data_IF_160473929491
#
_entry.id   IF_160473929491
#
_cell.length_a   1.000
_cell.length_b   1.000
_cell.length_c   1.000
_cell.angle_alpha   90.00
_cell.angle_beta   90.00
_cell.angle_gamma   90.00
#
_symmetry.space_group_name_H-M   'P 1'
#
loop_
_entity.id
_entity.type
_entity.pdbx_description
1 polymer ?
#
# COMPACT_ATOMS: atom_id res chain seq x y z
N UNK A 1 -32.15 6.59 1.95
CA UNK A 1 -31.08 5.50 2.17
C UNK A 1 -29.73 6.77 1.27
N UNK A 2 -28.69 6.41 2.05
CA UNK A 2 -27.44 6.94 1.26
C UNK A 2 -26.40 6.51 1.71
N UNK A 3 -25.14 6.92 0.86
CA UNK A 3 -23.65 6.67 1.05
C UNK A 3 -22.85 8.08 1.08
N UNK A 4 -21.71 8.08 1.44
CA UNK A 4 -20.63 9.16 1.60
C UNK A 4 -19.60 8.66 1.29
N UNK A 5 -18.54 9.33 0.66
CA UNK A 5 -17.10 8.90 0.56
C UNK A 5 -16.41 10.38 0.62
N UNK A 6 -15.12 10.61 1.41
CA UNK A 6 -14.53 11.27 1.43
C UNK A 6 -13.36 11.55 1.81
N UNK A 7 -12.38 12.26 1.13
CA UNK A 7 -10.92 12.07 1.18
C UNK A 7 -10.94 12.22 2.50
N UNK A 8 -9.70 11.85 3.83
CA UNK A 8 -9.74 12.01 5.03
C UNK A 8 -8.34 12.17 4.81
N UNK A 9 -7.55 12.28 6.17
CA UNK A 9 -6.09 12.26 6.37
C UNK A 9 -5.70 11.50 8.15
N UNK A 10 -5.27 10.71 8.05
CA UNK A 10 -5.46 9.39 9.55
C UNK A 10 -3.58 9.10 9.86
N UNK A 11 -3.34 10.11 8.86
CA UNK A 11 -1.52 9.40 8.69
C UNK A 11 -0.87 9.40 10.50
N UNK A 12 -1.30 9.96 11.23
CA UNK A 12 -0.37 9.90 12.39
C UNK A 12 -0.21 8.53 12.97
N UNK A 13 -1.33 7.86 12.75
CA UNK A 13 -1.57 6.67 13.37
C UNK A 13 -0.87 5.02 12.75
N UNK A 14 -1.02 5.86 11.18
CA UNK A 14 -0.45 4.11 10.18
C UNK A 14 1.27 3.86 10.69
N UNK A 15 1.53 4.83 11.30
CA UNK A 15 3.28 4.25 11.26
C UNK A 15 3.57 3.87 12.86
N UNK A 16 2.28 3.61 13.69
CA UNK A 16 2.51 3.02 14.60
C UNK A 16 2.42 1.21 14.76
N UNK A 17 3.31 0.84 15.17
CA UNK A 17 3.43 -0.23 15.23
C UNK A 17 2.56 -1.27 16.23
N UNK A 18 2.40 -0.74 17.42
CA UNK A 18 1.32 -1.16 18.37
C UNK A 18 -0.07 -0.82 17.70
N UNK A 19 -0.70 -1.90 17.24
CA UNK A 19 -2.28 -1.94 16.83
C UNK A 19 -3.10 -1.63 18.11
N UNK A 20 -2.52 -2.15 19.26
CA UNK A 20 -3.22 -2.80 20.76
C UNK A 20 -3.60 -1.02 21.19
N UNK A 21 -2.41 -0.38 21.19
CA UNK A 21 -2.38 1.29 21.33
C UNK A 21 -3.34 1.75 20.95
N UNK A 22 -3.19 1.86 19.59
CA UNK A 22 -4.09 2.95 19.31
C UNK A 22 -5.88 2.74 18.79
N UNK A 23 -6.30 1.16 19.43
CA UNK A 23 -7.56 1.00 19.65
C UNK A 23 -7.87 0.99 21.05
N UNK A 24 -6.66 0.79 22.59
CA UNK A 24 -7.18 1.65 23.50
C UNK A 24 -7.55 2.92 23.61
N UNK A 25 -6.34 4.01 23.04
CA UNK A 25 -7.21 5.48 22.62
C UNK A 25 -8.48 5.36 22.22
N UNK A 26 -8.70 4.71 21.25
CA UNK A 26 -10.18 4.38 20.76
C UNK A 26 -11.28 4.29 22.00
N UNK A 27 -10.77 2.97 22.65
CA UNK A 27 -11.83 2.88 23.50
C UNK A 27 -11.96 4.10 25.04
N UNK A 28 -10.73 4.54 25.38
CA UNK A 28 -10.31 5.77 26.29
C UNK A 28 -11.15 7.23 25.60
N UNK A 29 -11.21 7.39 24.47
CA UNK A 29 -12.11 8.18 23.91
C UNK A 29 -13.54 8.27 24.06
N UNK A 30 -13.93 7.24 24.24
CA UNK A 30 -15.73 7.03 24.01
C UNK A 30 -16.54 7.58 25.21
N UNK A 31 -15.53 7.48 26.77
CA UNK A 31 -16.12 8.29 27.39
C UNK A 31 -16.39 9.31 27.61
N UNK A 32 -15.38 9.89 27.12
CA UNK A 32 -15.35 11.53 27.22
C UNK A 32 -15.93 11.90 25.66
N UNK A 33 -16.34 11.09 24.59
CA UNK A 33 -17.04 11.63 23.45
C UNK A 33 -18.51 11.65 23.91
N UNK A 34 -18.97 10.47 24.85
CA UNK A 34 -20.11 10.36 25.47
C UNK A 34 -20.67 11.38 26.23
N UNK A 35 -19.53 12.24 27.31
CA UNK A 35 -19.93 13.65 28.52
C UNK A 35 -20.31 14.35 27.17
N UNK A 36 -19.76 14.68 26.21
CA UNK A 36 -19.47 16.08 24.83
C UNK A 36 -20.84 15.87 24.02
N UNK A 37 -21.69 14.33 23.60
CA UNK A 37 -23.09 14.29 23.44
C UNK A 37 -23.75 14.88 24.24
N UNK A 38 -23.84 14.25 24.79
CA UNK A 38 -24.78 14.63 26.31
C UNK A 38 -24.79 15.97 27.18
N UNK A 39 -23.81 16.42 27.19
CA UNK A 39 -23.46 18.03 27.53
C UNK A 39 -24.48 18.90 26.76
N UNK A 40 -24.03 18.56 25.15
CA UNK A 40 -24.76 19.29 23.86
C UNK A 40 -26.62 19.18 24.27
N UNK A 41 -26.87 18.03 25.01
CA UNK A 41 -28.37 17.86 25.22
C UNK A 41 -28.88 18.43 26.19
N UNK A 42 -28.01 19.04 27.30
CA UNK A 42 -28.26 18.92 28.68
C UNK A 42 -28.65 18.04 29.62
N UNK A 43 -28.24 16.89 29.10
CA UNK A 43 -27.92 15.34 30.29
C UNK A 43 -27.02 15.32 30.51
N UNK A 44 -26.86 15.16 31.80
CA UNK A 44 -26.27 15.00 33.10
C UNK A 44 -25.88 13.93 33.60
N UNK A 45 -26.80 13.18 33.47
CA UNK A 45 -27.14 12.07 34.32
C UNK A 45 -25.87 11.00 33.78
N UNK A 46 -25.53 10.06 34.84
CA UNK A 46 -24.86 9.22 34.54
C UNK A 46 -25.53 7.84 33.98
N UNK A 47 -24.80 6.80 33.04
CA UNK A 47 -25.36 5.62 33.21
C UNK A 47 -25.13 4.77 34.30
N UNK A 48 -26.43 4.27 34.33
CA UNK A 48 -26.68 3.58 35.85
C UNK A 48 -26.11 2.33 35.86
N UNK A 49 -25.28 1.69 34.60
CA UNK A 49 -24.42 0.22 34.19
C UNK A 49 -23.11 0.20 33.59
N UNK A 50 -22.80 1.86 33.69
CA UNK A 50 -21.17 2.39 33.85
C UNK A 50 -21.03 3.75 33.61
N UNK A 51 -20.78 4.26 34.93
CA UNK A 51 -20.19 5.76 35.57
C UNK A 51 -19.29 6.80 34.25
N UNK A 52 -18.65 5.74 33.62
CA UNK A 52 -17.93 6.61 32.55
C UNK A 52 -18.45 6.89 31.63
N UNK A 53 -19.62 6.55 31.15
CA UNK A 53 -20.82 7.12 30.31
C UNK A 53 -22.00 7.75 30.72
N UNK A 54 -22.47 8.94 29.92
CA UNK A 54 -23.47 9.22 30.29
C UNK A 54 -24.99 8.26 29.75
N UNK A 55 -25.60 8.93 30.62
CA UNK A 55 -27.24 7.96 30.30
C UNK A 55 -27.24 7.81 28.73
N UNK A 56 -28.22 7.07 28.41
CA UNK A 56 -28.34 7.12 26.91
C UNK A 56 -27.58 7.20 25.60
N UNK A 57 -26.32 7.18 26.29
CA UNK A 57 -25.26 7.65 25.38
C UNK A 57 -24.00 6.53 26.10
N UNK A 58 -24.13 5.14 25.67
CA UNK A 58 -23.10 4.26 26.12
C UNK A 58 -22.12 4.04 25.07
N UNK A 59 -21.23 3.40 25.44
CA UNK A 59 -19.57 2.70 24.59
C UNK A 59 -20.07 2.16 23.15
N UNK A 60 -21.44 1.97 22.63
CA UNK A 60 -22.07 1.55 21.89
C UNK A 60 -22.71 2.43 20.58
N UNK A 61 -23.01 3.61 21.42
CA UNK A 61 -23.71 4.19 20.16
C UNK A 61 -23.46 4.84 19.62
N UNK A 62 -23.66 5.07 18.52
CA UNK A 62 -23.48 5.91 17.11
C UNK A 62 -22.15 6.62 17.36
N UNK A 63 -22.72 7.91 17.75
CA UNK A 63 -22.72 9.38 18.18
C UNK A 63 -21.62 9.07 18.89
N UNK A 64 -21.36 8.31 19.94
CA UNK A 64 -20.05 8.57 20.80
C UNK A 64 -19.01 6.88 19.70
N UNK A 65 -19.47 6.29 19.61
CA UNK A 65 -18.40 5.53 18.73
C UNK A 65 -17.84 6.17 17.50
N UNK A 66 -18.33 6.67 16.49
CA UNK A 66 -18.16 7.41 15.33
C UNK A 66 -16.93 8.48 15.74
N UNK A 67 -17.03 9.26 16.48
CA UNK A 67 -16.14 10.72 17.12
C UNK A 67 -14.71 10.16 17.89
N UNK A 68 -14.99 9.44 18.49
CA UNK A 68 -13.65 8.64 19.08
C UNK A 68 -13.30 7.82 18.43
N UNK A 69 -13.62 7.25 16.99
CA UNK A 69 -12.71 6.47 16.38
C UNK A 69 -12.20 7.16 15.31
N UNK A 70 -12.88 9.03 15.11
CA UNK A 70 -12.16 9.68 14.64
C UNK A 70 -10.89 10.31 15.66
N UNK A 71 -11.05 10.55 16.37
CA UNK A 71 -9.82 10.92 17.24
C UNK A 71 -9.19 10.01 17.38
N UNK A 72 -9.11 9.18 17.82
CA UNK A 72 -8.03 8.31 17.93
C UNK A 72 -7.19 7.98 16.70
N UNK A 73 -7.84 7.28 15.39
CA UNK A 73 -6.67 7.32 14.54
C UNK A 73 -6.73 8.24 13.62
N UNK A 74 -7.23 9.68 13.79
CA UNK A 74 -6.30 10.99 13.17
C UNK A 74 -5.40 11.44 14.55
N UNK A 75 -5.51 10.57 15.38
CA UNK A 75 -4.56 11.20 17.10
C UNK A 75 -5.09 12.88 17.21
N UNK A 76 -6.25 13.16 16.76
CA UNK A 76 -6.72 14.41 17.33
C UNK A 76 -7.30 14.22 19.58
N UNK A 77 -7.60 15.42 19.53
CA UNK A 77 -8.06 15.22 21.21
C UNK A 77 -9.22 15.00 20.98
N UNK A 78 -10.07 13.95 21.77
CA UNK A 78 -11.13 13.71 22.25
C UNK A 78 -12.57 15.01 22.98
N UNK A 79 -11.58 15.44 23.48
CA UNK A 79 -12.51 17.07 23.80
C UNK A 79 -12.70 18.13 22.39
N UNK A 80 -12.56 17.87 21.34
CA UNK A 80 -11.87 19.01 20.08
C UNK A 80 -12.62 18.03 18.90
N UNK A 81 -12.73 16.91 18.78
CA UNK A 81 -12.87 16.50 17.51
C UNK A 81 -14.81 16.32 17.03
N UNK A 82 -14.75 16.80 15.81
CA UNK A 82 -16.44 17.20 15.63
C UNK A 82 -17.21 15.83 15.99
N UNK A 83 -18.58 16.27 16.27
CA UNK A 83 -19.31 15.23 16.35
C UNK A 83 -20.12 15.03 15.30
N UNK A 84 -20.70 15.78 14.75
CA UNK A 84 -21.08 15.11 13.17
C UNK A 84 -20.24 14.78 12.40
N UNK A 85 -20.57 13.57 11.95
CA UNK A 85 -19.70 12.74 10.85
C UNK A 85 -20.10 13.07 10.18
N UNK A 86 -21.42 14.19 9.39
CA UNK A 86 -21.45 15.03 8.06
C UNK A 86 -20.86 15.97 7.51
N UNK A 87 -20.43 16.88 8.65
CA UNK A 87 -19.84 18.03 8.84
C UNK A 87 -18.19 17.92 8.45
N UNK A 88 -17.63 16.70 8.32
CA UNK A 88 -16.10 16.92 8.01
C UNK A 88 -15.93 17.21 6.63
N UNK A 89 -14.90 17.83 6.65
CA UNK A 89 -14.61 18.80 5.49
C UNK A 89 -13.51 18.04 4.77
N UNK A 90 -13.41 17.74 3.38
CA UNK A 90 -12.63 16.52 2.58
C UNK A 90 -10.98 17.34 3.14
N UNK A 91 -10.09 16.45 3.35
CA UNK A 91 -9.05 16.93 3.07
C UNK A 91 -8.03 16.02 1.59
N UNK A 92 -6.56 17.03 1.31
CA UNK A 92 -6.03 16.67 -0.18
C UNK A 92 -5.69 15.26 0.42
N UNK A 93 -5.87 14.58 -0.93
CA UNK A 93 -4.41 13.35 -1.17
C UNK A 93 -3.43 13.85 -2.01
N UNK A 94 -2.18 13.82 -1.63
CA UNK A 94 -1.50 13.94 -2.92
C UNK A 94 -0.24 12.94 -3.31
N UNK A 95 0.00 13.12 -4.74
CA UNK A 95 0.76 12.26 -5.35
C UNK A 95 2.01 13.57 -5.71
N UNK A 96 3.94 13.07 -5.64
CA UNK A 96 4.41 13.72 -5.87
C UNK A 96 5.78 12.88 -6.67
N UNK A 97 5.86 13.07 -7.83
CA UNK A 97 7.38 12.85 -8.59
C UNK A 97 8.27 13.81 -9.15
N UNK A 98 9.61 13.22 -8.89
CA UNK A 98 10.25 14.13 -9.44
C UNK A 98 11.50 13.70 -10.25
N UNK A 99 11.81 13.82 -11.36
CA UNK A 99 12.24 13.43 -12.74
C UNK A 99 13.55 14.10 -12.50
N UNK A 100 13.84 14.84 -11.82
CA UNK A 100 14.79 16.06 -11.91
C UNK A 100 16.59 15.83 -11.84
N UNK A 101 16.47 14.91 -11.02
CA UNK A 101 17.69 13.82 -10.51
C UNK A 101 18.83 13.58 -11.83
N UNK A 102 18.56 13.50 -12.41
CA UNK A 102 19.46 13.03 -13.86
C UNK A 102 19.49 14.06 -14.60
N UNK A 103 19.24 15.46 -14.62
CA UNK A 103 20.08 16.79 -14.90
C UNK A 103 20.60 17.06 -14.41
N UNK A 104 21.19 17.04 -12.89
CA UNK A 104 22.16 17.44 -12.20
C UNK A 104 23.20 17.44 -12.78
N UNK A 105 24.44 18.45 -13.00
CA UNK A 105 25.86 18.48 -13.01
C UNK A 105 26.73 16.98 -12.56
N UNK A 106 26.65 16.61 -11.88
CA UNK A 106 27.36 15.42 -11.39
C UNK A 106 26.49 14.04 -11.73
N UNK A 107 25.10 14.15 -12.00
CA UNK A 107 24.22 12.82 -12.42
C UNK A 107 24.54 12.75 -13.18
N UNK A 108 23.86 13.76 -14.39
CA UNK A 108 23.79 13.02 -15.91
C UNK A 108 24.87 12.55 -16.57
N UNK A 109 25.48 12.34 -16.25
CA UNK A 109 26.91 11.43 -16.70
C UNK A 109 26.82 9.71 -16.48
N UNK A 110 26.08 9.75 -15.46
CA UNK A 110 25.82 8.44 -15.13
C UNK A 110 24.15 7.91 -15.32
N UNK A 111 23.23 9.00 -14.89
CA UNK A 111 22.00 8.69 -14.99
C UNK A 111 21.30 8.80 -15.84
N UNK A 112 20.43 8.10 -17.20
CA UNK A 112 19.83 8.30 -18.27
C UNK A 112 18.20 8.77 -17.57
N UNK A 113 17.86 8.16 -16.29
CA UNK A 113 16.55 8.68 -15.56
C UNK A 113 16.71 8.11 -14.00
N UNK A 114 16.44 9.35 -13.14
CA UNK A 114 16.02 9.24 -11.97
C UNK A 114 14.94 9.51 -11.80
N UNK A 115 13.72 8.75 -11.25
CA UNK A 115 12.89 9.45 -10.22
C UNK A 115 12.41 8.76 -9.19
N UNK A 116 11.98 10.07 -8.13
CA UNK A 116 11.56 9.61 -6.87
C UNK A 116 10.02 10.14 -6.81
N UNK A 117 9.64 9.01 -6.05
CA UNK A 117 8.06 9.28 -6.36
C UNK A 117 7.56 8.87 -4.93
N UNK A 118 6.12 9.79 -4.71
CA UNK A 118 5.60 9.74 -3.41
C UNK A 118 4.09 9.82 -3.62
N UNK A 119 3.17 9.10 -3.12
CA UNK A 119 1.84 8.96 -3.32
C UNK A 119 0.79 8.52 -1.94
N UNK A 120 0.34 9.67 -1.25
CA UNK A 120 -0.92 9.25 -0.01
C UNK A 120 -2.18 9.60 -0.58
N UNK A 121 -3.04 8.41 -0.45
CA UNK A 121 -4.30 8.43 -0.07
C UNK A 121 -4.75 8.07 0.85
N UNK A 122 -5.88 8.91 1.33
CA UNK A 122 -6.73 8.22 2.63
C UNK A 122 -8.50 8.61 2.01
N UNK A 123 -9.26 7.53 2.22
CA UNK A 123 -10.87 7.91 1.90
C UNK A 123 -11.63 7.07 2.94
N UNK A 124 -12.46 8.18 3.85
CA UNK A 124 -13.39 7.74 4.77
C UNK A 124 -14.76 7.40 3.69
N UNK A 125 -15.36 6.12 3.71
CA UNK A 125 -16.52 5.69 2.96
C UNK A 125 -17.62 5.19 4.10
N UNK A 126 -18.94 5.19 3.86
CA UNK A 126 -20.00 4.76 4.41
C UNK A 126 -20.83 3.91 3.26
N UNK A 127 -20.54 3.03 3.55
CA UNK A 127 -21.45 2.68 1.93
C UNK A 127 -22.77 2.37 2.23
N UNK A 128 -23.73 2.29 3.53
CA UNK A 128 -24.96 3.00 3.62
C UNK A 128 -25.48 3.62 5.14
N UNK A 129 -26.08 4.31 5.02
CA UNK A 129 -26.47 5.36 6.29
C UNK A 129 -28.28 5.07 5.45
N UNK A 130 -29.01 5.39 6.73
CA UNK A 130 -30.45 5.60 6.26
C UNK A 130 -30.77 6.41 8.04
N UNK A 131 -31.62 7.38 7.56
CA UNK A 131 -32.67 7.50 8.80
C UNK A 131 -33.19 6.85 9.96
N UNK A 132 -33.08 6.74 11.17
CA UNK A 132 -33.33 5.85 12.05
C UNK A 132 -35.25 6.13 11.87
N UNK A 133 -36.20 5.12 11.96
CA UNK A 133 -37.72 5.60 12.36
C UNK A 133 -37.55 5.38 13.19
N UNK A 134 -37.28 5.30 14.58
CA UNK A 134 -37.87 5.34 15.76
C UNK A 134 -37.07 6.36 16.49
N UNK A 135 -36.25 7.13 16.30
CA UNK A 135 -35.57 8.48 16.34
C UNK A 135 -36.90 9.82 16.72
N UNK A 136 -36.65 9.42 17.75
CA UNK A 136 -38.07 10.76 18.69
C UNK A 136 -37.24 11.43 19.13
N UNK A 137 -37.41 13.05 19.09
CA UNK A 137 -36.74 14.19 20.15
C UNK A 137 -38.27 15.16 20.60
N UNK A 138 -37.89 15.90 21.61
CA UNK A 138 -38.63 16.66 22.07
C UNK A 138 -38.64 18.22 21.11
N UNK A 139 -39.33 19.53 21.36
CA UNK A 139 -39.11 20.49 21.30
C UNK A 139 -37.96 21.12 21.26
N UNK A 140 -36.95 21.07 22.38
CA UNK A 140 -35.40 20.79 22.52
C UNK A 140 -34.62 20.38 22.22
N UNK A 141 -34.86 19.36 21.25
CA UNK A 141 -34.04 18.59 20.52
C UNK A 141 -33.45 17.19 21.78
N UNK A 142 -34.28 17.08 23.02
CA UNK A 142 -34.09 15.87 23.62
C UNK A 142 -34.33 14.56 23.34
N UNK A 143 -33.66 13.68 23.20
CA UNK A 143 -34.30 12.09 22.43
C UNK A 143 -35.24 11.75 23.74
N UNK A 144 -36.41 10.52 23.06
CA UNK A 144 -37.40 10.77 23.76
C UNK A 144 -37.78 9.11 23.12
N UNK A 145 -36.79 8.19 22.75
CA UNK A 145 -37.03 6.81 22.62
C UNK A 145 -35.95 6.11 22.75
N UNK A 146 -35.74 4.89 23.02
CA UNK A 146 -34.38 4.44 23.56
C UNK A 146 -34.61 2.60 22.92
N UNK A 147 -33.18 2.19 22.53
CA UNK A 147 -33.36 0.74 22.07
C UNK A 147 -33.54 -0.35 22.80
N UNK A 148 -34.61 -0.26 23.39
CA UNK A 148 -34.52 -1.19 24.90
C UNK A 148 -35.51 -0.53 26.38
N UNK A 149 -36.33 -1.31 26.71
CA UNK A 149 -36.47 -1.14 28.06
C UNK A 149 -35.37 -1.15 29.22
N UNK A 150 -34.52 -1.79 29.18
CA UNK A 150 -33.22 -1.86 30.16
C UNK A 150 -32.57 -0.21 30.49
N UNK A 151 -31.82 -0.38 31.74
CA UNK A 151 -31.14 0.42 32.24
C UNK A 151 -29.69 0.39 31.37
N UNK A 152 -29.40 -0.22 30.35
CA UNK A 152 -28.25 0.24 28.87
C UNK A 152 -28.95 0.65 28.06
N UNK A 153 -30.34 0.40 28.01
CA UNK A 153 -30.45 0.74 26.45
C UNK A 153 -29.71 2.41 26.06
N UNK A 154 -28.86 2.40 25.01
CA UNK A 154 -28.66 3.81 24.47
C UNK A 154 -29.84 4.38 23.65
N UNK A 155 -29.91 5.81 23.44
CA UNK A 155 -31.21 6.39 22.61
C UNK A 155 -30.61 5.93 21.43
N UNK A 156 -32.06 6.55 20.44
CA UNK A 156 -32.32 5.99 19.00
C UNK A 156 -31.50 7.37 18.32
N UNK A 157 -30.24 6.68 17.65
CA UNK A 157 -29.50 8.00 16.75
C UNK A 157 -30.49 8.39 15.75
N UNK A 158 -29.92 9.32 15.12
CA UNK A 158 -30.45 9.90 14.13
C UNK A 158 -30.57 9.48 12.71
N UNK A 159 -29.56 8.84 12.46
CA UNK A 159 -28.89 7.94 11.42
C UNK A 159 -28.63 6.44 11.94
N UNK A 160 -28.67 5.13 11.37
CA UNK A 160 -27.96 4.06 11.57
C UNK A 160 -27.61 4.00 9.99
N UNK A 161 -25.45 3.79 10.78
CA UNK A 161 -24.88 3.82 10.34
C UNK A 161 -23.69 2.63 10.39
N UNK A 162 -24.56 1.22 9.02
CA UNK A 162 -23.83 -0.27 9.81
C UNK A 162 -22.51 -0.29 9.87
N UNK A 163 -21.83 0.50 8.72
CA UNK A 163 -20.18 0.16 8.75
C UNK A 163 -19.76 1.36 8.43
N UNK A 164 -18.29 1.78 8.67
CA UNK A 164 -17.90 2.59 8.27
C UNK A 164 -16.23 2.23 7.99
N UNK A 165 -15.92 2.77 6.84
CA UNK A 165 -14.18 2.48 6.38
C UNK A 165 -13.08 3.37 5.96
N UNK A 166 -12.26 3.36 6.79
CA UNK A 166 -10.99 3.97 6.18
C UNK A 166 -10.40 3.10 5.50
N UNK A 167 -10.06 3.43 4.30
CA UNK A 167 -8.97 3.05 3.28
C UNK A 167 -7.70 3.93 3.15
N UNK A 168 -6.49 3.82 4.06
CA UNK A 168 -5.59 4.07 3.52
C UNK A 168 -4.65 3.92 3.30
N UNK A 169 -3.23 4.37 2.44
CA UNK A 169 -2.40 3.74 1.30
C UNK A 169 -1.11 4.77 1.03
N UNK A 170 -0.21 4.71 1.28
CA UNK A 170 0.77 4.81 0.77
C UNK A 170 1.57 4.19 -0.32
N UNK A 171 1.52 4.09 -1.83
CA UNK A 171 1.45 3.61 -3.16
C UNK A 171 1.95 4.85 -3.69
N UNK A 172 3.70 4.34 -3.76
CA UNK A 172 4.50 4.43 -2.69
C UNK A 172 4.95 5.35 -1.95
N UNK A 173 4.91 5.00 -0.19
CA UNK A 173 6.00 5.21 0.82
C UNK A 173 6.96 6.27 0.27
N UNK A 174 7.85 5.34 -0.31
CA UNK A 174 9.09 5.87 -0.96
C UNK A 174 8.91 4.91 -2.70
N UNK A 175 8.98 5.55 -3.37
CA UNK A 175 9.23 4.76 -4.78
C UNK A 175 10.63 5.94 -5.19
N UNK A 176 11.80 4.93 -5.71
CA UNK A 176 12.88 5.00 -6.35
C UNK A 176 13.04 4.89 -8.05
N UNK A 177 13.01 5.01 -8.86
CA UNK A 177 13.89 4.64 -10.15
C UNK A 177 14.79 4.88 -10.88
N UNK A 178 15.81 4.18 -11.51
CA UNK A 178 17.18 4.87 -11.53
C UNK A 178 17.48 3.70 -12.39
N UNK A 179 18.00 4.56 -13.69
CA UNK A 179 18.01 4.24 -14.81
C UNK A 179 19.03 4.62 -15.49
N UNK A 180 20.51 3.76 -15.39
CA UNK A 180 21.93 4.34 -16.21
C UNK A 180 22.51 4.26 -17.41
N UNK A 181 22.84 4.90 -17.92
CA UNK A 181 23.64 4.66 -19.19
C UNK A 181 24.41 3.77 -19.62
N UNK A 182 24.67 2.79 -18.44
CA UNK A 182 25.20 1.46 -18.82
C UNK A 182 24.30 0.54 -18.91
N UNK A 183 22.94 0.39 -18.98
CA UNK A 183 22.33 -0.11 -19.09
C UNK A 183 21.50 -0.70 -17.61
N UNK A 184 22.06 -0.50 -16.56
CA UNK A 184 21.43 -1.00 -15.00
C UNK A 184 20.10 0.05 -14.71
N UNK A 185 19.10 -0.59 -14.51
CA UNK A 185 18.01 -0.17 -13.90
C UNK A 185 18.06 -0.37 -12.42
N UNK A 186 17.30 -0.47 -12.29
CA UNK A 186 17.06 -0.28 -10.14
C UNK A 186 15.45 0.75 -9.97
N UNK A 187 14.77 -0.53 -9.53
CA UNK A 187 13.44 0.08 -8.84
C UNK A 187 13.46 0.06 -7.74
N UNK A 188 12.63 0.83 -6.72
CA UNK A 188 12.84 0.27 -5.42
C UNK A 188 11.44 1.24 -4.91
N UNK A 189 10.26 0.30 -4.12
CA UNK A 189 9.22 0.60 -3.92
C UNK A 189 8.68 0.03 -2.29
N UNK A 190 8.40 1.07 -1.33
CA UNK A 190 8.18 0.98 -0.32
C UNK A 190 6.28 1.22 -0.46
N UNK A 191 5.60 0.27 -0.22
CA UNK A 191 4.02 0.52 0.34
C UNK A 191 3.75 0.16 1.50
N UNK A 192 2.78 0.94 2.13
CA UNK A 192 2.56 0.59 3.17
C UNK A 192 0.64 0.94 3.03
N UNK A 193 -0.33 0.01 3.59
CA UNK A 193 -1.62 -0.02 3.32
C UNK A 193 -2.20 -0.57 4.78
N UNK A 194 -3.76 0.45 5.44
CA UNK A 194 -4.00 0.08 5.95
C UNK A 194 -5.67 0.28 5.77
N UNK A 195 -6.71 -1.09 6.01
CA UNK A 195 -7.62 -0.81 5.97
C UNK A 195 -8.30 -1.11 7.49
N UNK A 196 -9.23 0.30 7.86
CA UNK A 196 -10.01 0.20 8.96
C UNK A 196 -11.48 -0.06 8.69
N UNK A 197 -11.68 -1.31 9.33
CA UNK A 197 -13.72 -1.29 8.68
C UNK A 197 -14.26 -1.44 10.33
N UNK A 198 -14.85 -0.48 10.98
CA UNK A 198 -15.60 -0.38 11.72
C UNK A 198 -17.09 -0.78 11.74
N UNK A 199 -17.31 -1.43 12.47
CA UNK A 199 -18.75 -2.40 11.80
C UNK A 199 -19.44 -1.81 13.74
N UNK A 200 -20.66 -0.55 13.40
CA UNK A 200 -21.27 -0.05 14.12
C UNK A 200 -22.61 -1.39 14.56
N UNK A 201 -23.10 -1.37 16.26
CA UNK A 201 -24.19 -2.02 16.97
C UNK A 201 -23.43 -2.70 18.30
N UNK A 202 -24.56 -3.23 18.58
CA UNK A 202 -24.31 -3.53 20.03
C UNK A 202 -22.95 -4.79 20.50
N UNK A 203 -22.71 -5.37 19.33
CA UNK A 203 -21.41 -6.30 18.85
C UNK A 203 -20.40 -5.65 18.38
N UNK A 204 -20.50 -4.24 18.43
CA UNK A 204 -19.29 -3.52 17.58
C UNK A 204 -18.27 -4.42 17.75
N UNK A 205 -17.68 -4.14 15.87
CA UNK A 205 -16.29 -4.44 15.88
C UNK A 205 -15.80 -3.57 15.08
N UNK A 206 -14.07 -3.83 15.00
CA UNK A 206 -13.16 -3.31 14.16
C UNK A 206 -12.16 -3.57 14.05
N UNK A 207 -12.15 -4.44 12.37
CA UNK A 207 -10.98 -5.25 11.66
C UNK A 207 -10.37 -4.26 11.09
N UNK A 208 -9.33 -4.37 11.71
CA UNK A 208 -8.08 -3.47 11.13
C UNK A 208 -6.97 -4.24 10.01
N UNK A 209 -6.86 -4.27 8.92
CA UNK A 209 -5.55 -4.78 8.13
C UNK A 209 -5.11 -3.82 7.92
N UNK A 210 -4.12 -4.29 8.24
CA UNK A 210 -2.08 -3.49 7.93
C UNK A 210 -1.16 -4.34 6.78
N UNK A 211 -1.01 -3.47 6.09
CA UNK A 211 0.03 -4.48 4.92
C UNK A 211 0.82 -3.36 4.56
N UNK A 212 2.14 -3.88 4.21
CA UNK A 212 3.50 -3.10 4.20
C UNK A 212 4.09 -4.23 3.31
N UNK A 213 4.56 -3.65 2.24
CA UNK A 213 5.08 -4.61 1.02
C UNK A 213 6.02 -3.56 0.50
N UNK A 214 7.70 -4.09 0.39
CA UNK A 214 8.81 -3.51 0.05
C UNK A 214 9.09 -4.49 -1.56
N UNK A 215 9.45 -4.04 -2.81
CA UNK A 215 9.79 -4.15 -3.67
C UNK A 215 10.86 -3.83 -3.75
N UNK A 216 11.86 -4.64 -4.81
CA UNK A 216 13.19 -4.31 -5.10
C UNK A 216 13.20 -5.00 -6.82
N UNK A 217 13.23 -4.13 -7.96
CA UNK A 217 13.60 -4.51 -9.16
C UNK A 217 14.88 -4.50 -9.51
N UNK A 218 15.23 -5.23 -9.96
CA UNK A 218 16.90 -4.66 -10.55
C UNK A 218 16.98 -5.61 -12.47
N UNK A 219 17.76 -4.56 -12.75
CA UNK A 219 17.95 -4.83 -14.53
C UNK A 219 18.75 -4.62 -14.75
N UNK A 220 19.89 -5.08 -15.83
CA UNK A 220 21.03 -5.16 -16.59
C UNK A 220 20.96 -5.56 -18.17
N UNK A 221 21.24 -4.93 -18.94
CA UNK A 221 21.21 -5.30 -20.40
C UNK A 221 22.74 -5.15 -20.99
N UNK A 222 23.26 -6.28 -20.43
CA UNK A 222 24.58 -6.61 -21.77
C UNK A 222 24.36 -6.77 -22.91
N UNK A 223 25.30 -5.23 -23.72
CA UNK A 223 24.60 -5.20 -25.44
C UNK A 223 26.07 -6.35 -25.96
N UNK A 224 25.83 -6.91 -27.15
CA UNK A 224 26.52 -7.37 -27.97
C UNK A 224 26.82 -8.72 -27.46
N UNK A 225 26.98 -9.16 -26.60
CA UNK A 225 27.20 -11.12 -26.27
C UNK A 225 26.68 -12.27 -27.40
N UNK A 226 27.88 -12.49 -27.07
CA UNK A 226 28.08 -13.62 -27.96
C UNK A 226 28.37 -14.68 -27.46
N UNK A 227 27.52 -15.42 -26.86
CA UNK A 227 27.41 -17.05 -26.34
C UNK A 227 27.84 -17.65 -26.76
N UNK A 228 29.17 -18.65 -27.04
CA UNK A 228 29.81 -19.77 -27.64
C UNK A 228 29.37 -21.37 -27.57
N UNK A 229 28.49 -21.20 -26.20
CA UNK A 229 28.25 -22.85 -26.00
C UNK A 229 26.40 -23.38 -26.48
N UNK A 230 25.90 -22.20 -26.53
CA UNK A 230 24.22 -22.76 -27.07
C UNK A 230 24.77 -23.41 -28.40
N UNK A 231 23.60 -24.42 -28.75
CA UNK A 231 23.56 -25.63 -29.56
C UNK A 231 23.49 -25.26 -30.76
N UNK A 232 23.64 -24.47 -31.87
CA UNK A 232 23.12 -24.00 -33.26
C UNK A 232 23.65 -22.52 -33.78
N UNK A 233 24.29 -21.78 -32.41
CA UNK A 233 24.79 -20.39 -32.76
C UNK A 233 26.23 -20.41 -33.80
N UNK A 234 27.05 -21.47 -33.55
CA UNK A 234 28.02 -21.06 -34.65
C UNK A 234 27.76 -21.39 -36.04
N UNK A 235 26.50 -21.79 -36.75
CA UNK A 235 25.67 -21.76 -37.40
C UNK A 235 25.30 -20.51 -37.68
N UNK A 236 24.14 -20.05 -36.83
CA UNK A 236 23.70 -18.91 -36.96
C UNK A 236 24.42 -17.55 -37.11
N UNK A 237 26.05 -17.44 -37.09
CA UNK A 237 27.22 -16.51 -36.97
C UNK A 237 28.07 -16.94 -37.55
N UNK A 238 28.46 -17.15 -38.78
CA UNK A 238 29.47 -17.37 -39.76
C UNK A 238 30.54 -16.75 -39.58
N UNK A 239 30.24 -15.25 -39.25
CA UNK A 239 31.30 -14.11 -39.60
C UNK A 239 31.11 -13.49 -38.16
N UNK A 240 30.80 -13.73 -36.89
CA UNK A 240 31.57 -13.13 -35.92
C UNK A 240 32.52 -13.13 -35.31
N UNK A 241 33.39 -12.41 -35.00
CA UNK A 241 34.90 -12.40 -34.86
C UNK A 241 34.33 -11.60 -33.56
N UNK A 242 35.04 -11.93 -32.51
CA UNK A 242 35.11 -11.42 -30.99
C UNK A 242 35.46 -10.13 -31.05
N UNK A 243 35.96 -9.40 -30.94
CA UNK A 243 36.56 -8.01 -30.89
C UNK A 243 38.09 -8.19 -29.91
N UNK A 244 39.04 -8.48 -30.85
CA UNK A 244 40.38 -8.56 -30.50
C UNK A 244 40.44 -7.13 -29.89
N UNK A 245 41.27 -7.24 -28.08
CA UNK A 245 41.78 -5.84 -27.46
C UNK A 245 42.39 -5.88 -28.45
N UNK A 246 42.60 -4.63 -28.88
CA UNK A 246 43.80 -3.55 -29.87
C UNK A 246 44.18 -2.95 -29.01
N UNK A 247 45.69 -3.23 -28.68
CA UNK A 247 46.72 -1.87 -27.86
C UNK A 247 46.78 -0.77 -28.59
N UNK A 248 46.23 0.50 -28.03
CA UNK A 248 46.46 1.62 -28.61
C UNK A 248 47.75 1.76 -28.92
N UNK A 249 47.75 1.52 -30.50
CA UNK A 249 49.32 2.53 -30.81
C UNK A 249 48.72 4.13 -30.86
N UNK A 250 49.37 5.09 -30.47
CA UNK A 250 49.06 6.23 -30.77
C UNK A 250 49.71 6.88 -32.69
N UNK A 251 48.59 6.90 -33.02
CA UNK A 251 48.81 7.87 -34.27
C UNK A 251 48.29 9.30 -33.96
N UNK A 252 49.78 9.71 -35.01
CA UNK A 252 50.31 11.22 -35.00
C UNK A 252 48.56 11.60 -36.09
N UNK A 253 48.88 13.37 -35.54
CA UNK A 253 47.86 13.83 -36.63
C UNK A 253 48.52 14.23 -37.65
N UNK A 254 48.01 13.93 -39.29
CA UNK A 254 47.81 14.75 -40.20
C UNK A 254 47.21 14.05 -41.34
N UNK A 255 47.01 14.94 -42.43
CA UNK A 255 46.04 14.48 -43.76
C UNK A 255 44.37 14.47 -43.60
N UNK A 256 44.02 15.40 -43.88
CA UNK A 256 42.07 15.26 -44.35
C UNK A 256 42.50 14.76 -45.75
N UNK A 257 41.85 13.39 -46.07
CA UNK A 257 40.82 12.69 -46.40
C UNK A 257 39.92 11.90 -46.74
N UNK A 258 38.73 12.52 -47.02
CA UNK A 258 37.13 11.85 -46.75
C UNK A 258 37.42 10.59 -47.84
N UNK A 259 37.33 9.54 -46.51
CA UNK A 259 36.98 7.69 -47.35
C UNK A 259 35.36 7.77 -46.92
N UNK A 260 34.73 7.80 -48.09
CA UNK A 260 33.11 7.39 -47.85
C UNK A 260 32.92 5.86 -48.15
N UNK A 261 32.07 5.27 -46.92
CA UNK A 261 31.82 3.87 -47.40
C UNK A 261 32.68 2.90 -45.80
N UNK A 262 33.44 3.27 -44.99
CA UNK A 262 33.23 2.52 -44.10
C UNK A 262 32.16 2.02 -43.19
N UNK A 263 31.22 1.28 -44.20
CA UNK A 263 30.61 0.68 -43.37
C UNK A 263 30.58 -1.09 -42.98
N UNK A 264 31.29 -1.17 -41.66
CA UNK A 264 31.43 -1.96 -40.96
C UNK A 264 30.36 -2.37 -40.36
N UNK A 265 29.40 -3.36 -41.14
CA UNK A 265 28.49 -4.26 -40.46
C UNK A 265 29.37 -5.54 -39.26
N UNK A 266 29.53 -5.15 -38.46
CA UNK A 266 30.16 -5.32 -37.16
C UNK A 266 28.84 -6.77 -36.62
N UNK A 267 28.89 -7.47 -36.89
CA UNK A 267 28.47 -8.50 -36.44
C UNK A 267 27.54 -7.99 -35.16
N UNK A 268 26.40 -7.55 -34.90
CA UNK A 268 25.71 -6.93 -34.25
C UNK A 268 25.83 -8.00 -33.26
N UNK A 269 25.91 -8.54 -31.84
CA UNK A 269 25.77 -9.23 -30.73
C UNK A 269 24.60 -8.88 -30.32
N UNK A 270 23.62 -10.23 -29.83
CA UNK A 270 22.67 -10.11 -29.37
C UNK A 270 22.55 -9.69 -28.00
N UNK A 271 21.07 -9.24 -27.60
CA UNK A 271 21.01 -8.84 -25.97
C UNK A 271 21.24 -9.65 -25.34
N UNK A 272 21.97 -9.93 -24.06
CA UNK A 272 21.13 -10.17 -22.69
C UNK A 272 20.82 -9.22 -21.46
N UNK A 273 19.61 -9.79 -21.52
CA UNK A 273 18.90 -9.08 -19.88
C UNK A 273 19.40 -9.83 -18.99
N UNK A 274 19.39 -9.54 -17.78
CA UNK A 274 19.63 -9.82 -16.38
C UNK A 274 18.30 -9.17 -15.32
N UNK A 275 17.57 -9.86 -15.07
CA UNK A 275 16.61 -9.53 -14.00
C UNK A 275 16.62 -10.06 -12.63
N UNK A 276 16.36 -9.01 -11.74
CA UNK A 276 16.65 -9.83 -9.98
C UNK A 276 15.57 -9.09 -9.65
N UNK A 277 14.39 -9.55 -9.20
CA UNK A 277 12.95 -9.01 -8.88
C UNK A 277 12.92 -9.63 -6.92
N UNK A 278 13.08 -8.98 -5.96
CA UNK A 278 12.98 -9.53 -4.90
C UNK A 278 11.70 -8.41 -4.33
N UNK A 279 11.12 -9.58 -3.37
CA UNK A 279 9.37 -8.92 -2.65
C UNK A 279 9.34 -8.98 -1.42
N UNK A 280 8.87 -8.37 -0.83
CA UNK A 280 7.98 -9.09 0.34
C UNK A 280 7.10 -7.95 1.13
N UNK A 281 6.15 -8.97 1.29
CA UNK A 281 4.35 -8.19 1.22
C UNK A 281 4.13 -9.00 2.67
N UNK A 282 3.88 -8.14 3.47
CA UNK A 282 3.73 -8.41 5.11
C UNK A 282 2.18 -8.18 5.15
N UNK A 283 0.95 -8.92 5.43
CA UNK A 283 -0.13 -9.03 5.78
C UNK A 283 -0.71 -8.90 6.69
N UNK A 284 -1.54 -8.51 7.77
CA UNK A 284 -1.97 -9.20 8.88
C UNK A 284 -3.31 -8.23 9.37
N UNK A 285 -4.72 -9.01 9.70
CA UNK A 285 -6.02 -8.68 9.98
C UNK A 285 -5.93 -9.19 11.14
N UNK A 286 -6.31 -7.69 12.40
CA UNK A 286 -6.96 -8.30 13.71
C UNK A 286 -8.24 -7.82 13.58
N UNK A 287 -9.07 -8.24 14.56
CA UNK A 287 -9.75 -7.79 14.82
C UNK A 287 -10.17 -7.49 16.52
N UNK A 288 -10.78 -6.55 16.33
CA UNK A 288 -11.06 -6.23 17.91
C UNK A 288 -12.57 -5.58 18.08
N UNK A 289 -13.01 -6.01 19.50
CA UNK A 289 -14.52 -5.88 20.08
C UNK A 289 -14.29 -4.52 21.00
N UNK A 290 -15.42 -3.97 20.53
CA UNK A 290 -15.79 -2.54 21.54
C UNK A 290 -15.70 -2.95 23.03
N UNK A 291 -16.64 -3.99 22.99
CA UNK A 291 -17.26 -3.87 24.30
C UNK A 291 -16.40 -5.32 25.26
N UNK A 292 -15.60 -5.47 24.67
CA UNK A 292 -14.79 -6.72 25.69
C UNK A 292 -13.30 -6.01 26.02
N UNK A 293 -13.13 -5.75 27.23
CA UNK A 293 -11.50 -5.84 27.28
C UNK A 293 -10.56 -6.64 27.30
N UNK A 294 -10.63 -7.50 25.75
CA UNK A 294 -9.69 -8.52 24.93
C UNK A 294 -8.67 -7.70 24.54
N UNK A 295 -7.55 -8.11 24.29
CA UNK A 295 -6.95 -7.99 22.94
C UNK A 295 -7.31 -8.74 22.03
N UNK A 296 -6.62 -7.52 20.95
CA UNK A 296 -7.02 -8.28 19.62
C UNK A 296 -6.49 -9.74 19.07
N UNK A 297 -7.65 -10.36 18.25
CA UNK A 297 -6.77 -11.37 17.96
C UNK A 297 -6.76 -11.33 16.06
N UNK A 298 -5.33 -12.05 15.97
CA UNK A 298 -5.25 -11.93 14.51
C UNK A 298 -6.30 -13.00 13.70
N UNK A 299 -6.75 -12.51 12.88
CA UNK A 299 -7.60 -13.52 12.29
C UNK A 299 -7.29 -14.00 10.35
N UNK A 300 -6.45 -12.91 10.56
CA UNK A 300 -5.75 -13.45 9.26
C UNK A 300 -4.50 -13.32 8.95
N UNK A 301 -3.92 -13.47 8.04
CA UNK A 301 -2.81 -12.75 7.32
C UNK A 301 -1.89 -13.51 6.77
N UNK A 302 -0.77 -13.17 6.17
CA UNK A 302 0.67 -13.89 6.10
C UNK A 302 1.24 -12.66 5.44
N UNK A 303 2.81 -13.17 5.84
CA UNK A 303 4.59 -12.75 5.15
C UNK A 303 4.74 -13.54 3.97
N UNK A 304 4.70 -12.83 2.68
CA UNK A 304 5.36 -13.54 1.57
C UNK A 304 6.33 -12.82 1.33
N UNK A 305 7.44 -14.18 1.09
CA UNK A 305 8.71 -13.70 0.19
C UNK A 305 8.65 -13.90 -1.14
N UNK A 306 9.15 -13.14 -1.68
CA UNK A 306 9.46 -13.53 -3.23
C UNK A 306 11.05 -13.04 -4.07
N UNK A 307 11.50 -14.24 -4.53
CA UNK A 307 12.86 -13.96 -5.70
C UNK A 307 12.84 -14.57 -6.82
N UNK A 308 12.79 -13.38 -7.59
CA UNK A 308 12.64 -13.87 -9.31
C UNK A 308 13.49 -13.80 -9.90
N UNK A 309 14.84 -14.19 -10.21
CA UNK A 309 15.78 -14.40 -11.17
C UNK A 309 15.42 -14.63 -12.31
N UNK A 310 15.80 -13.61 -13.68
CA UNK A 310 15.46 -14.37 -14.83
C UNK A 310 16.73 -13.75 -15.75
N UNK A 311 17.07 -14.81 -16.59
CA UNK A 311 18.27 -14.16 -17.57
C UNK A 311 17.79 -14.49 -18.87
N UNK A 312 17.61 -13.30 -19.95
CA UNK A 312 17.05 -13.91 -21.16
C UNK A 312 18.08 -13.42 -22.07
N UNK A 313 17.94 -13.93 -23.04
CA UNK A 313 19.07 -13.84 -24.45
C UNK A 313 17.94 -13.54 -25.99
N UNK A 314 18.32 -12.99 -26.18
CA UNK A 314 17.71 -12.51 -27.88
C UNK A 314 18.24 -12.72 -28.78
N UNK A 315 18.78 -14.19 -28.86
CA UNK A 315 19.17 -15.26 -29.99
C UNK A 315 19.16 -14.25 -32.01
N UNK A 316 18.20 -14.02 -31.63
CA UNK A 316 17.74 -13.21 -33.24
C UNK A 316 16.31 -12.65 -33.06
N UNK A 317 16.10 -11.61 -33.73
CA UNK A 317 14.86 -10.78 -33.75
C UNK A 317 13.79 -11.63 -33.41
N UNK A 318 13.77 -12.62 -34.33
CA UNK A 318 12.21 -13.74 -33.80
C UNK A 318 12.37 -14.65 -32.58
N UNK A 319 13.66 -14.86 -32.20
CA UNK A 319 13.82 -16.10 -31.28
C UNK A 319 14.56 -15.41 -29.96
N UNK A 320 13.59 -15.61 -28.76
CA UNK A 320 14.07 -15.26 -27.79
C UNK A 320 14.20 -16.18 -26.70
N UNK A 321 15.11 -16.51 -25.95
CA UNK A 321 15.37 -17.82 -24.98
C UNK A 321 15.49 -17.14 -23.67
N UNK A 322 14.22 -17.53 -22.56
CA UNK A 322 14.78 -17.08 -20.91
C UNK A 322 14.47 -18.26 -20.34
N UNK A 323 15.34 -18.59 -19.52
CA UNK A 323 15.38 -18.75 -18.01
C UNK A 323 15.22 -18.22 -16.78
N UNK A 324 14.39 -18.96 -16.04
CA UNK A 324 13.73 -18.07 -15.09
C UNK A 324 14.01 -19.13 -13.53
N UNK A 325 13.57 -18.81 -12.68
CA UNK A 325 13.34 -19.06 -11.17
C UNK A 325 12.10 -18.33 -10.67
N UNK A 326 11.10 -18.83 -10.27
CA UNK A 326 10.03 -18.03 -9.66
C UNK A 326 10.06 -18.87 -7.66
N UNK A 327 10.78 -18.29 -7.07
CA UNK A 327 10.88 -18.87 -5.73
C UNK A 327 9.53 -17.73 -4.60
N UNK A 328 8.46 -17.99 -4.23
CA UNK A 328 7.83 -17.94 -3.64
C UNK A 328 7.46 -18.41 -1.54
N UNK A 329 7.81 -18.27 -0.88
CA UNK A 329 7.15 -18.66 0.42
C UNK A 329 6.41 -18.00 1.62
N UNK A 330 5.31 -18.47 1.79
CA UNK A 330 4.26 -17.55 2.74
C UNK A 330 4.18 -18.71 4.18
N UNK A 331 4.34 -17.27 4.66
CA UNK A 331 4.67 -17.94 6.51
C UNK A 331 3.04 -17.05 6.53
N UNK A 332 2.07 -17.88 7.55
CA UNK A 332 0.75 -17.48 7.98
C UNK A 332 1.24 -17.27 9.07
N UNK A 333 0.59 -16.04 9.64
CA UNK A 333 0.21 -15.58 11.36
C UNK A 333 -0.74 -16.30 12.03
N UNK A 334 -1.93 -17.05 11.46
CA UNK A 334 -3.10 -18.04 12.21
C UNK A 334 -2.71 -19.45 12.00
N UNK A 335 -2.34 -20.18 13.06
CA UNK A 335 -2.61 -21.54 13.17
C UNK A 335 -3.40 -22.26 12.30
N UNK A 336 -4.28 -21.52 11.66
CA UNK A 336 -5.23 -22.97 10.55
C UNK A 336 -4.77 -22.50 9.26
N UNK A 337 -3.68 -21.82 9.48
CA UNK A 337 -3.11 -22.22 7.75
C UNK A 337 -1.83 -22.71 7.64
N UNK A 338 -0.87 -22.95 7.14
CA UNK A 338 0.27 -23.69 6.92
C UNK A 338 1.31 -22.84 6.00
N UNK A 339 2.43 -23.24 6.61
CA UNK A 339 3.43 -22.65 5.31
C UNK A 339 3.88 -23.03 4.50
N UNK A 340 3.81 -22.32 3.35
CA UNK A 340 4.05 -23.26 1.90
C UNK A 340 4.85 -22.36 1.35
N UNK A 341 5.85 -23.19 0.53
CA UNK A 341 7.18 -22.61 -0.45
C UNK A 341 6.55 -23.65 -1.65
N UNK A 342 6.63 -22.73 -2.69
CA UNK A 342 6.51 -22.91 -4.46
C UNK A 342 7.65 -22.51 -5.07
N UNK A 343 8.16 -23.43 -5.97
CA UNK A 343 9.50 -23.25 -6.79
C UNK A 343 9.17 -23.37 -7.53
N UNK A 344 9.36 -22.77 -8.54
CA UNK A 344 9.01 -22.88 -10.30
C UNK A 344 10.25 -21.75 -11.22
N UNK A 345 10.73 -23.65 -11.30
CA UNK A 345 12.08 -22.97 -12.73
C UNK A 345 11.31 -23.55 -13.90
N UNK A 346 12.24 -22.70 -15.12
CA UNK A 346 11.93 -23.17 -16.27
C UNK A 346 12.44 -22.06 -17.58
N UNK A 347 12.68 -22.97 -18.34
CA UNK A 347 13.22 -22.05 -20.08
C UNK A 347 12.23 -21.78 -20.45
N UNK A 348 11.89 -20.74 -21.15
CA UNK A 348 10.94 -20.37 -21.96
C UNK A 348 11.80 -19.91 -23.47
N UNK A 349 11.26 -20.43 -24.50
CA UNK A 349 11.57 -20.06 -25.42
C UNK A 349 10.25 -19.41 -26.63
N UNK A 350 10.40 -18.40 -27.62
CA UNK A 350 9.44 -17.50 -27.41
C UNK A 350 9.97 -17.52 -29.12
N UNK A 351 9.70 -17.91 -29.80
CA UNK A 351 10.03 -17.56 -31.22
C UNK A 351 8.62 -16.89 -32.01
N UNK A 352 8.55 -15.42 -32.75
CA UNK A 352 7.59 -14.92 -33.27
C UNK A 352 8.01 -14.61 -34.91
N UNK A 353 7.00 -15.68 -35.53
CA UNK A 353 6.95 -15.18 -36.56
C UNK A 353 6.56 -13.69 -37.29
N UNK A 354 7.04 -13.46 -38.09
CA UNK A 354 6.92 -11.89 -39.09
C UNK A 354 6.06 -12.34 -40.37
#
# INVERSE_FOLDING_TARGET
MGNLALSYISLQTIFNSDIDDVFRRFSDARPIVSQRVADRLGIKNLSPTNPDYRDGFQGDHIDVVTPAFFAAYTNKDPNKVGLDLFETFPLPNWQVSYNGLSKLSGLKDIFQDFSIRHAYKNTLTINSFKSNLDYRIDANELPLSRRGNDDRASYHARYEVPELVISEQFAPLVGVNIKTKAGMELGLDYNKNRNLNLRNGIDGQLLETKATTYTIKMGYIIKDVFLSWLPGMKALNKDYKPPKKTKKKKKKADDEDQDPDANINNPKGNDLEISFDFGINDNITKIHRLDANVNAQANSGSKQISFTPAIKYSMSKNLNIRVFVDYRKTIPYVLSQFKDVRINGGLNVQYTLN
#
